data_IF_106397044807
#
_entry.id   IF_106397044807
#
_cell.length_a   1.000
_cell.length_b   1.000
_cell.length_c   1.000
_cell.angle_alpha   90.00
_cell.angle_beta   90.00
_cell.angle_gamma   90.00
#
_symmetry.space_group_name_H-M   'P 1'
#
loop_
_entity.id
_entity.type
_entity.pdbx_description
1 polymer ?
#
# COMPACT_ATOMS: atom_id res chain seq x y z
N UNK A 1 -2.91 15.41 -13.08
CA UNK A 1 -1.40 16.16 -13.78
C UNK A 1 -0.93 17.04 -13.08
N UNK A 2 -1.32 18.17 -12.00
CA UNK A 2 -0.56 18.71 -11.50
C UNK A 2 0.50 17.59 -10.57
N UNK A 3 0.27 16.63 -9.96
CA UNK A 3 1.68 16.06 -9.17
C UNK A 3 2.48 15.34 -10.06
N UNK A 4 2.38 14.47 -11.01
CA UNK A 4 3.21 14.56 -12.03
C UNK A 4 4.17 15.83 -12.65
N UNK A 5 3.40 16.44 -13.32
CA UNK A 5 4.38 17.99 -13.68
C UNK A 5 5.08 18.23 -12.25
N UNK A 6 4.41 18.66 -11.19
CA UNK A 6 5.65 19.17 -10.04
C UNK A 6 6.87 17.81 -9.77
N UNK A 7 6.61 16.85 -9.65
CA UNK A 7 7.80 15.58 -9.77
C UNK A 7 9.02 16.19 -10.55
N UNK A 8 8.35 15.96 -12.29
CA UNK A 8 9.06 16.24 -12.94
C UNK A 8 9.59 18.07 -13.15
N UNK A 9 8.96 18.61 -13.07
CA UNK A 9 9.86 19.76 -12.72
C UNK A 9 10.98 20.19 -11.10
N UNK A 10 10.63 19.53 -10.44
CA UNK A 10 11.73 19.06 -9.13
C UNK A 10 12.44 18.09 -9.85
N UNK A 11 13.09 17.17 -10.35
CA UNK A 11 13.68 16.07 -10.73
C UNK A 11 14.83 17.32 -11.78
N UNK A 12 13.89 17.59 -12.52
CA UNK A 12 14.67 18.54 -13.51
C UNK A 12 15.44 19.81 -13.05
N UNK A 13 14.65 20.54 -12.01
CA UNK A 13 15.37 21.50 -11.45
C UNK A 13 16.74 20.70 -10.55
N UNK A 14 16.61 19.64 -9.88
CA UNK A 14 17.25 19.38 -9.00
C UNK A 14 18.83 19.46 -9.96
N UNK A 15 18.41 18.46 -10.95
CA UNK A 15 19.53 18.33 -12.29
C UNK A 15 20.26 19.19 -12.90
N UNK A 16 19.23 19.97 -13.15
CA UNK A 16 19.81 21.36 -13.09
C UNK A 16 20.30 22.48 -12.36
N UNK A 17 20.30 22.32 -10.93
CA UNK A 17 21.37 23.19 -10.29
C UNK A 17 22.54 21.81 -10.26
N UNK A 18 22.15 20.66 -9.92
CA UNK A 18 23.85 20.05 -10.14
C UNK A 18 24.81 20.28 -11.36
N UNK A 19 24.30 20.84 -12.73
CA UNK A 19 25.13 20.96 -13.56
C UNK A 19 25.19 22.45 -13.18
N UNK A 20 24.70 23.45 -12.76
CA UNK A 20 25.07 25.09 -12.35
C UNK A 20 25.94 24.84 -11.63
N UNK A 21 26.12 24.17 -10.71
CA UNK A 21 27.00 23.46 -9.38
C UNK A 21 28.52 23.50 -10.13
N UNK A 22 28.87 23.24 -11.31
CA UNK A 22 30.32 23.54 -12.17
C UNK A 22 30.68 24.08 -12.24
N UNK A 23 29.56 25.49 -12.35
CA UNK A 23 30.41 26.70 -12.52
C UNK A 23 29.95 27.78 -11.48
N UNK A 24 29.39 27.29 -9.96
CA UNK A 24 29.66 28.27 -8.95
C UNK A 24 29.88 27.38 -7.94
N UNK A 25 30.76 28.13 -7.23
CA UNK A 25 31.28 27.65 -5.96
C UNK A 25 30.13 27.53 -4.74
N UNK A 26 29.36 28.50 -5.10
CA UNK A 26 28.29 28.97 -4.19
C UNK A 26 27.05 28.19 -4.26
N UNK A 27 26.61 27.79 -5.65
CA UNK A 27 25.28 26.91 -5.87
C UNK A 27 26.40 24.98 -5.87
N UNK A 28 27.50 24.89 -5.83
CA UNK A 28 27.98 23.83 -5.40
C UNK A 28 27.92 23.43 -3.94
N UNK A 29 27.88 24.29 -3.20
CA UNK A 29 28.08 24.37 -1.64
C UNK A 29 26.54 24.35 -1.05
N UNK A 30 25.49 24.50 -1.85
CA UNK A 30 23.92 24.30 -1.71
C UNK A 30 23.72 22.97 -2.18
N UNK A 31 23.96 22.42 -3.40
CA UNK A 31 24.03 21.05 -3.94
C UNK A 31 24.70 20.31 -2.76
N UNK A 32 25.98 20.71 -2.31
CA UNK A 32 26.17 19.42 -1.90
C UNK A 32 25.68 19.08 -0.21
N UNK A 33 24.82 20.05 0.27
CA UNK A 33 23.78 20.51 1.67
C UNK A 33 22.83 19.36 1.29
N UNK A 34 22.44 19.68 -0.33
CA UNK A 34 20.95 18.97 -0.53
C UNK A 34 20.91 17.63 -0.87
N UNK A 35 22.36 17.11 -1.49
CA UNK A 35 22.75 16.05 -1.71
C UNK A 35 22.75 15.05 -0.49
N UNK A 36 22.43 15.13 0.66
CA UNK A 36 22.32 14.49 1.98
C UNK A 36 21.33 14.27 1.62
N UNK A 37 20.01 14.68 1.59
CA UNK A 37 19.03 14.41 1.41
C UNK A 37 18.43 13.78 0.36
N UNK A 38 19.04 13.96 -0.74
CA UNK A 38 18.49 13.17 -1.71
C UNK A 38 19.15 11.78 -1.81
N UNK A 39 20.57 11.52 -1.22
CA UNK A 39 20.79 10.25 -0.59
C UNK A 39 20.42 9.62 0.05
N UNK A 40 19.75 10.17 1.29
CA UNK A 40 19.02 9.78 2.31
C UNK A 40 17.24 9.75 1.67
N UNK A 41 16.85 9.75 0.89
CA UNK A 41 15.96 9.38 0.10
C UNK A 41 15.97 8.73 -0.32
N UNK A 42 16.85 8.70 -1.30
CA UNK A 42 17.35 7.12 -2.00
C UNK A 42 17.92 5.80 -1.39
N UNK A 43 18.51 6.30 -0.06
CA UNK A 43 18.29 4.99 0.75
C UNK A 43 17.18 4.57 1.25
N UNK A 44 16.15 5.51 1.65
CA UNK A 44 15.11 5.40 2.31
C UNK A 44 13.97 4.97 1.51
N UNK A 45 14.11 5.38 -0.02
CA UNK A 45 13.16 4.57 -0.78
C UNK A 45 13.99 3.04 -0.96
N UNK A 46 15.17 2.97 -1.01
CA UNK A 46 15.76 1.42 -1.66
C UNK A 46 15.75 0.66 -0.38
N UNK A 47 15.46 1.00 0.90
CA UNK A 47 15.14 -0.06 1.94
C UNK A 47 14.11 -0.52 2.29
N UNK A 48 12.92 -0.10 1.61
CA UNK A 48 11.51 -1.10 1.57
C UNK A 48 10.72 -0.56 -0.02
N UNK A 49 11.54 -1.12 -1.13
CA UNK A 49 11.51 -1.47 -2.11
C UNK A 49 9.87 -1.81 -2.85
N UNK A 50 9.38 -2.87 -2.27
CA UNK A 50 8.32 -3.40 -2.51
C UNK A 50 7.14 -2.26 -2.71
N UNK A 51 6.95 -1.89 -1.28
CA UNK A 51 6.02 -0.78 -0.22
C UNK A 51 6.33 -0.06 -0.98
N UNK A 52 6.85 1.14 -1.55
CA UNK A 52 7.83 2.01 -2.53
C UNK A 52 7.12 1.69 -3.76
N UNK A 53 7.78 0.45 -4.82
CA UNK A 53 7.38 0.23 -6.04
C UNK A 53 5.77 -0.03 -5.95
N UNK A 54 5.13 -0.49 -5.26
CA UNK A 54 3.28 -0.89 -5.18
C UNK A 54 2.57 0.56 -5.01
N UNK A 55 3.39 1.23 -3.86
CA UNK A 55 2.64 2.73 -3.95
C UNK A 55 2.60 3.79 -5.32
N UNK A 56 3.43 3.53 -5.90
CA UNK A 56 3.84 3.89 -7.15
C UNK A 56 2.71 3.29 -8.50
N UNK A 57 3.04 2.21 -8.72
CA UNK A 57 1.71 1.27 -9.14
C UNK A 57 0.26 1.74 -8.92
N UNK A 58 -0.06 1.56 -8.23
CA UNK A 58 -2.04 2.01 -7.64
C UNK A 58 -2.17 3.76 -7.64
N UNK A 59 -0.95 4.95 -7.49
CA UNK A 59 -0.85 6.07 -7.73
C UNK A 59 -1.16 6.11 -9.49
N UNK A 60 -0.13 5.58 -10.00
CA UNK A 60 -0.72 5.56 -11.32
C UNK A 60 -2.14 4.87 -12.01
N UNK A 61 -2.41 3.97 -11.05
CA UNK A 61 -3.64 3.25 -11.71
C UNK A 61 -4.57 4.61 -11.37
N UNK A 62 -4.49 4.94 -10.26
CA UNK A 62 -5.43 5.93 -9.31
C UNK A 62 -5.19 7.42 -10.24
N UNK A 63 -4.24 7.78 -10.77
CA UNK A 63 -4.38 8.96 -11.60
C UNK A 63 -5.25 8.50 -13.33
N UNK A 64 -5.14 7.60 -13.60
CA UNK A 64 -5.32 6.87 -14.69
C UNK A 64 -7.18 7.06 -14.59
N UNK A 65 -7.52 6.18 -13.26
CA UNK A 65 -8.94 6.28 -12.98
C UNK A 65 -9.66 7.54 -12.91
N UNK A 66 -8.87 9.13 -12.26
CA UNK A 66 -9.26 10.09 -12.30
C UNK A 66 -9.19 11.02 -13.91
N UNK A 67 -8.52 10.65 -15.00
CA UNK A 67 -8.09 11.16 -15.59
C UNK A 67 -9.02 10.69 -16.64
N UNK A 68 -9.51 9.37 -16.86
CA UNK A 68 -9.70 8.57 -18.28
C UNK A 68 -11.48 9.11 -18.37
N UNK A 69 -12.18 8.73 -19.27
CA UNK A 69 -13.59 9.05 -19.09
C UNK A 69 -14.24 8.10 -18.35
N UNK A 70 -15.47 8.66 -17.52
CA UNK A 70 -16.01 7.61 -16.38
C UNK A 70 -16.55 6.34 -16.95
N UNK A 71 -16.88 6.08 -17.96
CA UNK A 71 -17.40 5.12 -18.74
C UNK A 71 -16.44 3.87 -18.80
N UNK A 72 -14.94 4.40 -19.40
CA UNK A 72 -14.26 3.45 -19.60
C UNK A 72 -13.15 3.03 -18.17
N UNK A 73 -13.31 3.91 -17.13
CA UNK A 73 -13.05 3.59 -15.68
C UNK A 73 -14.12 2.55 -15.13
N UNK A 74 -15.30 2.59 -15.52
CA UNK A 74 -16.52 2.01 -14.93
C UNK A 74 -16.40 -0.07 -15.57
N UNK A 75 -15.79 0.34 -16.40
CA UNK A 75 -15.66 -0.98 -17.40
C UNK A 75 -14.40 -1.26 -17.02
N UNK A 76 -13.45 -0.97 -16.99
CA UNK A 76 -11.99 -1.44 -16.42
C UNK A 76 -12.04 -1.60 -15.08
N UNK A 77 -12.44 -1.01 -14.08
CA UNK A 77 -12.63 -1.54 -12.83
C UNK A 77 -13.83 -2.69 -12.50
N UNK A 78 -14.66 -2.80 -13.21
CA UNK A 78 -15.51 -4.12 -13.15
C UNK A 78 -14.78 -4.89 -14.11
N UNK A 79 -14.11 -5.14 -15.09
CA UNK A 79 -12.96 -6.10 -15.09
C UNK A 79 -11.86 -6.63 -13.96
N UNK A 80 -11.36 -5.44 -13.79
CA UNK A 80 -10.47 -5.77 -13.16
C UNK A 80 -10.89 -6.34 -11.16
N UNK A 81 -12.50 -6.24 -11.14
CA UNK A 81 -13.02 -6.62 -9.69
C UNK A 81 -13.36 -7.88 -9.18
N UNK A 82 -13.01 -8.15 -7.98
CA UNK A 82 -13.02 -9.50 -7.73
C UNK A 82 -14.54 -10.14 -7.51
N UNK A 83 -15.45 -9.12 -8.11
CA UNK A 83 -16.85 -9.66 -8.15
C UNK A 83 -17.06 -11.35 -8.21
N UNK A 84 -17.79 -12.12 -7.68
CA UNK A 84 -18.62 -13.44 -8.09
C UNK A 84 -18.16 -13.65 -9.80
N UNK A 85 -18.89 -12.76 -10.55
CA UNK A 85 -19.04 -12.69 -11.92
C UNK A 85 -17.91 -13.00 -12.79
N UNK A 86 -16.93 -11.98 -11.96
CA UNK A 86 -16.27 -11.62 -12.50
C UNK A 86 -14.82 -13.13 -12.36
N UNK A 87 -14.75 -13.46 -11.17
CA UNK A 87 -14.01 -14.52 -10.77
C UNK A 87 -14.20 -16.00 -11.55
N UNK A 88 -15.31 -16.35 -11.37
CA UNK A 88 -15.94 -17.29 -12.69
C UNK A 88 -15.61 -17.14 -14.06
N UNK A 89 -15.22 -16.33 -14.04
CA UNK A 89 -14.82 -15.88 -15.41
C UNK A 89 -13.33 -16.14 -16.12
N UNK A 90 -12.51 -15.14 -15.15
CA UNK A 90 -10.87 -15.28 -14.88
C UNK A 90 -10.48 -15.92 -13.58
N UNK A 91 -10.36 -16.65 -12.73
CA UNK A 91 -10.29 -17.01 -11.65
C UNK A 91 -9.05 -16.80 -10.85
N UNK A 92 -8.03 -16.45 -11.45
CA UNK A 92 -6.41 -15.97 -10.95
C UNK A 92 -5.98 -14.30 -11.11
N UNK A 93 -6.37 -13.86 -12.62
CA UNK A 93 -6.20 -12.88 -13.03
C UNK A 93 -6.94 -11.19 -11.92
N UNK A 94 -8.27 -11.51 -12.05
CA UNK A 94 -8.74 -10.46 -10.91
C UNK A 94 -8.20 -10.03 -9.83
N UNK A 95 -7.55 -11.46 -8.82
CA UNK A 95 -6.97 -11.14 -7.98
C UNK A 95 -5.87 -10.10 -8.02
N UNK A 96 -4.70 -10.47 -8.98
CA UNK A 96 -4.10 -9.02 -9.12
C UNK A 96 -4.36 -8.29 -9.54
N UNK A 97 -5.48 -7.96 -10.64
CA UNK A 97 -5.59 -6.89 -11.62
C UNK A 97 -6.60 -6.25 -10.17
N UNK A 98 -7.65 -6.53 -9.65
CA UNK A 98 -7.92 -6.15 -8.18
C UNK A 98 -7.22 -5.12 -7.36
N UNK A 99 -6.03 -5.81 -7.46
CA UNK A 99 -4.58 -4.94 -6.07
C UNK A 99 -4.11 -3.99 -6.46
N UNK A 100 -4.62 -3.26 -7.77
CA UNK A 100 -3.88 -2.22 -8.60
C UNK A 100 -5.18 -0.81 -8.32
N UNK A 101 -6.45 -1.19 -7.74
CA UNK A 101 -7.19 -0.42 -7.94
C UNK A 101 -7.92 0.33 -6.77
N UNK A 102 -7.65 1.30 -6.43
CA UNK A 102 -8.53 1.98 -5.11
C UNK A 102 -9.70 2.45 -5.08
N UNK A 103 -10.25 2.15 -4.52
CA UNK A 103 -12.00 2.03 -4.39
C UNK A 103 -12.26 3.44 -4.15
N UNK A 104 -13.50 3.68 -5.31
CA UNK A 104 -14.84 4.99 -5.19
C UNK A 104 -13.70 5.89 -5.85
N UNK A 105 -13.16 5.77 -6.89
CA UNK A 105 -12.71 6.21 -8.07
C UNK A 105 -11.10 7.33 -7.39
N UNK A 106 -10.66 6.43 -6.11
CA UNK A 106 -9.33 6.56 -6.05
C UNK A 106 -9.56 7.47 -4.61
N UNK A 107 -10.79 7.41 -3.64
CA UNK A 107 -11.05 7.98 -3.09
C UNK A 107 -9.90 7.73 -1.12
N UNK A 108 -9.48 8.51 -1.07
CA UNK A 108 -8.26 8.68 0.31
C UNK A 108 -6.88 7.90 -0.12
N UNK A 109 -7.16 8.09 -0.96
CA UNK A 109 -5.73 8.09 -1.92
C UNK A 109 -4.37 8.42 -1.29
N UNK A 110 -4.40 9.84 -0.37
CA UNK A 110 -3.87 10.63 0.25
C UNK A 110 -3.13 9.45 1.54
N UNK A 111 -3.82 9.15 1.96
CA UNK A 111 -4.07 8.46 3.55
C UNK A 111 -3.43 6.66 3.06
N UNK A 112 -3.90 6.10 2.18
CA UNK A 112 -3.02 4.85 1.68
C UNK A 112 -1.70 5.46 1.42
N UNK A 113 -1.45 6.42 0.35
CA UNK A 113 0.18 6.81 0.65
C UNK A 113 0.94 6.86 1.84
N UNK A 114 0.43 7.54 2.79
CA UNK A 114 0.87 8.08 4.19
C UNK A 114 0.90 6.71 4.93
N UNK A 115 -0.31 5.62 4.85
CA UNK A 115 -0.18 4.60 5.56
C UNK A 115 0.88 3.85 4.93
N UNK A 116 1.25 3.68 3.33
CA UNK A 116 2.38 2.65 3.01
C UNK A 116 3.58 3.10 3.32
N UNK A 117 3.89 4.33 2.73
CA UNK A 117 5.11 5.15 3.27
C UNK A 117 5.65 5.33 4.75
N UNK A 118 5.00 5.05 5.53
CA UNK A 118 5.07 4.95 7.15
C UNK A 118 5.42 3.82 7.40
N UNK A 119 4.07 3.65 7.79
CA UNK A 119 3.80 1.92 8.41
C UNK A 119 3.90 0.64 7.93
N UNK A 120 3.59 0.47 6.56
CA UNK A 120 4.05 -0.78 5.81
C UNK A 120 5.46 -0.36 5.62
N UNK A 121 6.05 0.62 4.68
CA UNK A 121 7.45 0.56 4.82
C UNK A 121 8.32 0.06 6.38
N UNK A 122 7.87 0.65 6.94
CA UNK A 122 8.36 0.29 8.36
C UNK A 122 8.60 -1.35 8.61
N UNK A 123 7.48 -1.74 8.34
CA UNK A 123 7.50 -3.08 8.75
C UNK A 123 8.13 -4.17 7.47
N UNK A 124 8.38 -3.61 6.21
CA UNK A 124 9.07 -3.98 5.42
C UNK A 124 10.51 -4.04 5.59
N UNK A 125 11.13 -2.82 6.01
CA UNK A 125 12.15 -3.17 6.42
C UNK A 125 12.58 -3.98 7.73
N UNK A 126 11.49 -4.24 8.22
CA UNK A 126 11.83 -5.09 9.39
C UNK A 126 11.41 -6.77 9.23
N UNK A 127 10.54 -7.14 8.16
CA UNK A 127 10.21 -8.21 7.83
C UNK A 127 11.33 -8.92 6.56
N UNK A 128 11.65 -7.69 6.22
CA UNK A 128 12.22 -8.05 4.70
C UNK A 128 10.74 -8.04 3.55
N UNK A 129 10.90 -7.49 1.80
CA UNK A 129 10.47 -7.36 1.55
C UNK A 129 9.71 -8.45 0.86
N UNK A 130 10.24 -10.01 0.25
CA UNK A 130 9.59 -11.42 0.18
C UNK A 130 8.63 -11.11 1.43
N UNK A 131 8.83 -11.14 2.57
CA UNK A 131 8.00 -11.65 3.60
C UNK A 131 6.84 -11.23 3.63
N UNK A 132 7.29 -9.68 3.30
CA UNK A 132 5.60 -8.58 3.37
C UNK A 132 4.70 -8.70 1.86
N UNK A 133 5.39 -9.54 1.17
CA UNK A 133 4.52 -9.33 -0.46
C UNK A 133 3.80 -10.78 0.19
N UNK A 134 4.31 -11.74 0.58
CA UNK A 134 3.81 -12.83 0.75
C UNK A 134 2.63 -12.58 1.90
N UNK A 135 2.88 -12.01 2.95
CA UNK A 135 2.18 -11.36 4.14
C UNK A 135 0.85 -10.81 3.18
N UNK A 136 1.00 -9.22 2.48
CA UNK A 136 -0.17 -8.66 2.16
C UNK A 136 -0.67 -9.36 1.06
N UNK A 137 -0.11 -10.03 0.15
CA UNK A 137 -0.59 -10.61 -0.91
C UNK A 137 -1.93 -11.66 -0.43
N UNK A 138 -1.24 -12.74 0.70
CA UNK A 138 -1.77 -13.96 1.24
C UNK A 138 -3.40 -13.24 2.17
N UNK A 139 -2.67 -12.02 2.42
CA UNK A 139 -4.39 -11.38 2.91
C UNK A 139 -5.05 -11.13 1.95
N UNK A 140 -4.74 -10.33 1.26
CA UNK A 140 -5.60 -10.15 -0.14
C UNK A 140 -6.75 -10.90 -0.73
N UNK A 141 -5.63 -12.03 -1.53
CA UNK A 141 -6.30 -13.11 -2.05
C UNK A 141 -7.51 -14.12 -0.92
N UNK A 142 -6.57 -14.62 0.23
CA UNK A 142 -7.56 -15.02 0.99
C UNK A 142 -8.90 -14.76 1.73
N UNK A 143 -9.19 -13.13 1.86
CA UNK A 143 -9.97 -12.43 2.05
C UNK A 143 -10.70 -12.22 0.78
N UNK A 144 -10.40 -12.14 -0.41
CA UNK A 144 -11.27 -11.89 -1.26
C UNK A 144 -12.02 -13.55 -1.92
N UNK A 145 -11.50 -14.62 -1.74
CA UNK A 145 -11.88 -15.74 -1.58
C UNK A 145 -13.22 -16.25 -0.51
N UNK A 146 -12.68 -15.78 1.05
CA UNK A 146 -13.40 -15.68 1.68
C UNK A 146 -14.57 -14.86 1.49
N UNK A 147 -14.84 -14.06 1.34
CA UNK A 147 -15.57 -12.81 0.97
C UNK A 147 -16.47 -13.63 -0.14
N UNK A 148 -16.27 -14.07 -1.27
CA UNK A 148 -16.64 -14.17 -2.57
C UNK A 148 -17.51 -15.73 -2.19
N UNK A 149 -17.36 -16.39 -1.33
CA UNK A 149 -17.49 -17.95 -0.84
C UNK A 149 -19.19 -17.53 -0.07
N UNK A 150 -18.60 -16.43 1.27
CA UNK A 150 -19.62 -16.49 1.95
C UNK A 150 -20.81 -15.24 0.90
N UNK A 151 -20.71 -14.80 0.27
CA UNK A 151 -21.35 -13.76 -0.47
C UNK A 151 -22.33 -14.99 -1.72
N UNK A 152 -21.55 -15.77 -2.16
CA UNK A 152 -22.33 -16.85 -2.93
C UNK A 152 -23.46 -17.30 -2.12
N UNK A 153 -22.63 -17.78 -0.90
CA UNK A 153 -23.49 -18.85 0.16
C UNK A 153 -24.93 -17.84 1.20
N UNK A 154 -24.89 -16.48 0.85
CA UNK A 154 -25.71 -16.18 1.44
C UNK A 154 -26.93 -15.60 -0.19
N UNK A 155 -26.15 -15.17 -1.22
CA UNK A 155 -27.38 -15.79 -2.43
C UNK A 155 -27.94 -16.89 -2.50
N UNK A 156 -27.38 -17.82 -2.43
CA UNK A 156 -28.25 -18.90 -2.69
C UNK A 156 -28.61 -19.52 -1.74
N UNK A 157 -28.89 -18.86 -0.52
CA UNK A 157 -29.95 -19.22 0.99
C UNK A 157 -30.96 -17.98 0.77
N UNK A 158 -31.12 -17.06 0.36
CA UNK A 158 -32.18 -16.76 -0.21
C UNK A 158 -31.56 -15.00 0.88
N UNK A 159 -30.31 -15.27 1.77
CA UNK A 159 -30.45 -14.13 2.70
C UNK A 159 -29.32 -12.82 2.09
N UNK A 160 -29.23 -12.54 0.66
CA UNK A 160 -28.40 -11.25 -0.08
C UNK A 160 -29.07 -11.67 -1.47
N UNK A 161 -29.83 -10.21 -2.31
CA UNK A 161 -30.08 -9.98 -3.52
C UNK A 161 -28.98 -10.64 -4.24
N UNK A 162 -29.22 -10.67 -5.07
CA UNK A 162 -28.53 -11.29 -6.52
C UNK A 162 -27.93 -10.91 -7.31
N UNK A 163 -27.97 -9.30 -6.71
CA UNK A 163 -27.19 -7.91 -7.50
C UNK A 163 -25.96 -7.94 -6.67
N UNK A 164 -26.00 -8.43 -5.29
CA UNK A 164 -24.60 -8.78 -4.70
C UNK A 164 -23.29 -9.70 -5.49
N UNK A 165 -23.52 -10.36 -6.15
CA UNK A 165 -22.40 -10.75 -7.24
C UNK A 165 -22.06 -10.04 -8.39
N UNK A 166 -22.61 -8.28 -8.71
CA UNK A 166 -21.87 -7.79 -8.89
C UNK A 166 -21.19 -6.76 -8.83
N UNK A 167 -21.71 -6.54 -7.31
CA UNK A 167 -20.33 -5.30 -6.33
C UNK A 167 -19.08 -5.49 -6.51
N UNK A 168 -18.94 -4.36 -6.78
CA UNK A 168 -17.40 -3.96 -7.00
C UNK A 168 -16.20 -4.22 -5.80
N UNK A 169 -15.22 -4.54 -6.01
CA UNK A 169 -14.34 -5.34 -4.73
C UNK A 169 -12.98 -4.93 -5.57
N UNK A 170 -12.51 -4.66 -4.83
CA UNK A 170 -10.72 -4.06 -5.55
C UNK A 170 -9.77 -4.07 -4.01
N UNK A 171 -8.25 -4.38 -4.60
CA UNK A 171 -7.89 -4.74 -3.44
C UNK A 171 -6.69 -3.69 -2.51
N UNK A 172 -6.87 -2.93 -3.15
CA UNK A 172 -5.28 -1.66 -2.35
C UNK A 172 -5.70 -1.73 -0.66
N UNK A 173 -6.97 -2.05 -0.27
CA UNK A 173 -7.65 -1.68 0.88
C UNK A 173 -7.18 -3.05 2.00
N UNK A 174 -7.33 -3.78 0.82
CA UNK A 174 -6.72 -5.58 1.79
C UNK A 174 -5.21 -5.85 1.64
N UNK A 175 -4.61 -5.27 0.86
CA UNK A 175 -3.37 -4.97 0.85
C UNK A 175 -2.66 -3.87 2.37
N UNK A 176 -3.14 -2.79 2.27
CA UNK A 176 -2.69 -2.01 3.60
C UNK A 176 -2.94 -2.85 4.73
N UNK A 177 -4.60 -3.44 4.92
CA UNK A 177 -4.81 -4.03 6.16
C UNK A 177 -4.20 -5.03 6.78
N UNK A 178 -3.69 -6.02 5.70
CA UNK A 178 -2.90 -7.01 6.11
C UNK A 178 -1.57 -6.93 6.31
N UNK A 179 -1.00 -5.86 5.54
CA UNK A 179 0.62 -5.09 6.11
C UNK A 179 0.13 -4.75 7.18
N UNK A 180 -0.98 -3.54 8.01
CA UNK A 180 -0.97 -3.41 9.42
C UNK A 180 -0.92 -4.44 9.94
N UNK A 181 -1.65 -5.80 9.74
CA UNK A 181 -1.74 -6.44 11.14
C UNK A 181 -0.16 -6.99 11.15
N UNK A 182 0.75 -6.98 10.06
CA UNK A 182 1.38 -7.55 10.25
C UNK A 182 2.62 -6.45 11.15
N UNK A 183 2.63 -5.11 10.57
CA UNK A 183 2.95 -4.12 11.36
C UNK A 183 3.28 -4.13 12.54
N UNK A 184 1.47 -4.07 13.12
CA UNK A 184 1.09 -3.99 14.38
C UNK A 184 1.95 -5.22 15.68
N UNK A 185 1.76 -6.31 14.94
CA UNK A 185 2.66 -7.64 15.92
C UNK A 185 3.65 -7.23 15.81
N UNK A 186 4.66 -6.60 15.32
CA UNK A 186 6.34 -6.34 15.88
C UNK A 186 6.28 -4.93 16.27
N UNK A 187 5.03 -4.04 16.70
CA UNK A 187 5.42 -2.87 17.51
C UNK A 187 4.99 -3.46 19.07
N UNK A 188 6.02 -2.21 20.07
CA UNK A 188 5.82 -2.51 21.43
C UNK A 188 4.72 -2.27 21.94
N UNK A 189 5.06 -3.01 22.60
CA UNK A 189 3.39 -3.82 23.69
C UNK A 189 2.15 -2.13 23.75
N UNK A 190 2.57 -0.85 23.78
CA UNK A 190 1.95 0.05 24.02
C UNK A 190 0.80 0.55 22.43
N UNK A 191 2.12 0.24 21.39
CA UNK A 191 1.85 0.76 20.38
C UNK A 191 0.64 -0.35 19.27
N UNK A 192 1.19 -1.70 19.61
CA UNK A 192 0.45 -2.68 19.39
C UNK A 192 -1.21 -2.67 19.89
N UNK A 193 -1.65 -2.01 20.73
CA UNK A 193 -3.04 -2.06 21.65
C UNK A 193 -3.04 -1.27 20.57
N UNK A 194 -2.72 0.14 21.01
CA UNK A 194 -3.11 1.60 19.55
C UNK A 194 -3.34 1.32 18.65
N UNK A 195 -2.24 0.14 17.79
CA UNK A 195 -2.67 -0.06 16.40
C UNK A 195 -3.85 -1.13 16.68
N UNK A 196 -4.06 -1.92 17.32
CA UNK A 196 -5.40 -3.22 17.36
C UNK A 196 -6.30 -1.78 17.66
N UNK A 197 -6.46 -1.09 18.50
CA UNK A 197 -7.87 -0.59 18.15
C UNK A 197 -8.27 0.53 16.58
N UNK A 198 -7.28 1.49 16.40
CA UNK A 198 -6.92 2.44 15.04
C UNK A 198 -7.18 0.85 14.12
N UNK A 199 -7.05 -0.43 14.20
CA UNK A 199 -6.97 -1.00 12.60
C UNK A 199 -8.88 -1.36 12.86
N UNK A 200 -9.20 -1.81 14.03
CA UNK A 200 -10.57 -2.36 14.91
C UNK A 200 -11.37 -1.26 14.13
N UNK A 201 -10.92 0.07 14.46
CA UNK A 201 -11.99 1.17 14.38
C UNK A 201 -12.17 1.13 12.89
N UNK A 202 -11.10 1.22 11.99
CA UNK A 202 -11.14 1.48 10.79
C UNK A 202 -12.33 0.20 9.91
N UNK A 203 -11.68 -0.83 10.21
CA UNK A 203 -12.40 -2.17 10.02
C UNK A 203 -13.86 -1.91 10.37
N UNK A 204 -14.87 -1.74 11.47
CA UNK A 204 -15.94 -1.65 11.96
C UNK A 204 -16.72 -0.65 11.69
N UNK A 205 -16.43 0.74 11.49
CA UNK A 205 -16.72 1.79 11.24
C UNK A 205 -17.42 2.17 10.03
N UNK A 206 -17.31 1.75 8.78
CA UNK A 206 -17.97 1.17 7.94
C UNK A 206 -19.69 0.38 7.99
N UNK A 207 -19.37 -0.67 8.82
CA UNK A 207 -20.64 -1.09 9.59
C UNK A 207 -21.42 -0.35 10.25
N UNK A 208 -20.85 0.63 11.12
CA UNK A 208 -21.96 1.18 12.14
C UNK A 208 -22.62 2.48 11.12
N UNK A 209 -21.50 3.04 10.05
CA UNK A 209 -22.41 3.70 9.02
C UNK A 209 -23.01 3.51 7.99
N UNK A 210 -22.62 2.57 7.24
CA UNK A 210 -23.32 2.20 6.08
C UNK A 210 -24.05 1.45 6.07
N UNK A 211 -24.30 0.69 7.34
CA UNK A 211 -24.92 -0.31 8.04
C UNK A 211 -25.07 -1.73 6.59
N UNK A 212 -23.82 -1.76 5.68
CA UNK A 212 -23.58 -2.93 5.42
C UNK A 212 -22.68 -4.10 5.90
N UNK A 213 -23.31 -5.06 6.12
CA UNK A 213 -22.52 -6.08 6.83
C UNK A 213 -21.49 -6.82 5.70
N UNK A 214 -21.60 -6.71 4.65
CA UNK A 214 -20.66 -7.02 3.30
C UNK A 214 -19.41 -6.59 3.35
N UNK A 215 -18.90 -5.56 4.11
CA UNK A 215 -17.77 -5.05 4.29
C UNK A 215 -16.58 -6.21 5.18
N UNK A 216 -17.26 -7.29 5.02
CA UNK A 216 -16.03 -8.37 6.14
C UNK A 216 -14.97 -8.85 4.99
N UNK A 217 -14.59 -8.53 4.05
CA UNK A 217 -13.43 -8.37 3.54
C UNK A 217 -12.08 -7.63 4.02
N UNK A 218 -12.01 -6.45 4.52
CA UNK A 218 -11.20 -6.14 5.38
C UNK A 218 -11.08 -6.37 6.71
N UNK A 219 -12.26 -7.52 7.41
CA UNK A 219 -11.93 -8.55 8.55
C UNK A 219 -11.33 -9.82 7.94
N UNK A 220 -11.38 -10.03 6.90
CA UNK A 220 -10.89 -11.08 6.73
C UNK A 220 -8.99 -10.58 6.24
N UNK A 221 -9.00 -9.65 5.33
CA UNK A 221 -8.11 -9.26 5.29
C UNK A 221 -6.45 -8.94 6.84
N UNK A 222 -7.43 -8.52 7.25
CA UNK A 222 -6.66 -8.55 9.04
C UNK A 222 -6.17 -10.02 9.47
N UNK A 223 -7.15 -10.42 9.45
CA UNK A 223 -7.41 -11.90 9.96
C UNK A 223 -6.00 -12.65 9.27
N UNK A 224 -6.22 -13.07 7.88
CA UNK A 224 -5.07 -14.03 6.97
C UNK A 224 -3.53 -13.07 7.10
N UNK A 225 -3.83 -11.58 7.23
CA UNK A 225 -2.69 -10.80 7.82
C UNK A 225 -1.57 -11.37 8.81
N UNK A 226 -2.50 -11.26 9.90
CA UNK A 226 -2.04 -11.61 11.40
C UNK A 226 -1.50 -13.10 11.52
N UNK A 227 -2.38 -13.92 11.02
CA UNK A 227 -1.99 -15.44 10.74
C UNK A 227 -0.81 -15.54 9.98
N UNK A 228 -0.57 -14.91 9.33
CA UNK A 228 0.61 -15.20 7.92
C UNK A 228 2.00 -14.74 8.28
N UNK A 229 1.87 -12.98 9.00
CA UNK A 229 2.75 -12.08 9.94
C UNK A 229 3.44 -13.52 10.59
N UNK A 230 2.55 -13.82 11.83
CA UNK A 230 3.06 -15.10 12.27
C UNK A 230 3.19 -16.05 12.30
N UNK A 231 3.38 -16.69 11.36
CA UNK A 231 3.56 -18.13 10.67
C UNK A 231 5.12 -17.17 10.33
N UNK A 232 5.18 -16.07 9.56
CA UNK A 232 6.83 -15.70 9.06
C UNK A 232 7.68 -15.75 10.23
N UNK A 233 7.06 -14.93 11.45
CA UNK A 233 7.68 -14.48 12.24
C UNK A 233 8.01 -15.83 13.06
N UNK A 234 7.64 -16.87 13.10
CA UNK A 234 7.95 -18.45 13.54
C UNK A 234 9.32 -19.42 12.90
N UNK A 235 9.28 -18.26 11.45
CA UNK A 235 10.51 -19.10 10.85
C UNK A 235 11.89 -18.01 10.83
N UNK A 236 11.47 -16.93 11.28
CA UNK A 236 12.47 -15.81 11.27
C UNK A 236 12.46 -14.57 11.28
N UNK A 237 13.05 -14.18 12.97
CA UNK A 237 13.26 -12.98 13.79
C UNK A 237 12.92 -11.86 12.41
N UNK A 238 12.99 -10.57 13.27
CA UNK A 238 12.88 -9.71 12.21
C UNK A 238 14.41 -9.13 12.32
N UNK A 239 14.13 -8.32 10.91
CA UNK A 239 15.48 -7.49 11.04
C UNK A 239 15.87 -6.17 12.15
N UNK A 240 17.04 -6.17 12.60
CA UNK A 240 17.39 -4.62 13.29
C UNK A 240 17.73 -3.63 11.92
N UNK A 241 17.10 -2.33 12.18
CA UNK A 241 16.51 -1.92 11.12
C UNK A 241 17.12 0.38 11.62
N UNK A 242 18.50 0.17 10.80
CA UNK A 242 18.45 1.83 11.00
C UNK A 242 17.21 2.99 10.99
N UNK A 243 17.44 3.19 12.37
CA UNK A 243 16.44 4.95 12.53
C UNK A 243 16.42 5.72 11.26
N UNK A 244 15.84 6.65 11.15
CA UNK A 244 15.85 7.39 9.90
C UNK A 244 16.76 8.39 10.65
N UNK A 245 17.03 8.75 11.48
CA UNK A 245 17.87 9.94 12.38
C UNK A 245 19.53 9.22 12.21
N UNK A 246 19.48 7.54 12.59
CA UNK A 246 21.16 7.38 12.14
C UNK A 246 21.10 6.92 10.25
N UNK A 247 20.38 6.66 9.84
CA UNK A 247 20.47 6.48 8.38
C UNK A 247 20.65 7.91 7.70
N UNK A 248 20.31 8.84 8.09
CA UNK A 248 21.10 10.45 8.06
C UNK A 248 21.99 11.03 7.65
N UNK A 249 22.30 10.14 9.59
CA UNK A 249 24.19 10.59 10.23
C UNK A 249 25.08 10.09 8.89
N UNK A 250 24.19 8.46 8.54
CA UNK A 250 25.58 7.54 7.79
C UNK A 250 25.24 8.12 6.53
N UNK A 251 24.59 9.01 6.02
CA UNK A 251 24.28 9.61 4.02
C UNK A 251 25.46 10.59 4.66
N UNK A 252 25.22 11.18 5.43
CA UNK A 252 26.24 12.63 5.96
C UNK A 252 27.68 12.51 6.11
N UNK A 253 28.21 11.35 6.84
CA UNK A 253 29.26 10.86 6.59
C UNK A 253 29.69 10.43 5.20
N UNK A 254 29.14 9.65 4.71
CA UNK A 254 29.52 8.69 3.21
C UNK A 254 29.59 10.19 2.31
N UNK A 255 29.05 11.67 2.37
CA UNK A 255 29.44 12.81 1.33
C UNK A 255 30.71 13.55 1.84
N UNK A 256 30.76 13.23 3.22
CA UNK A 256 31.76 14.03 3.96
C UNK A 256 33.16 13.23 3.29
N UNK A 257 33.17 12.25 3.33
CA UNK A 257 34.26 11.38 2.68
C UNK A 257 34.91 11.12 1.28
N UNK A 258 33.86 11.68 0.58
CA UNK A 258 34.34 12.37 -0.56
C UNK A 258 33.98 13.72 -1.22
#
# INVERSE_FOLDING_TARGET
MIFLSTVLILCCTWYFLKFLAHFSRKIHDEVRKLSVYTHFLSKWLQSAPATFTYTAIFCAFTLVQRTAPQHLINILTNHSSTSIARVSDKPISTFFDSAFWVADNGAGLLIYVVLFWTVIAWAERKYGSPRMIVITLSGHILASLTTIFLELWAINSGRAPSSLAMATDVGVSYILVAGCAAAILIMRKRMFYIGLIILGLFILLPLFVEHSIWDMGHLFAAFFGFISARLLLKLSPVRTVSSPYELHLKCRSELSNK
#
